data_IF_913063281718
#
_entry.id   IF_913063281718
#
_cell.length_a   1.000
_cell.length_b   1.000
_cell.length_c   1.000
_cell.angle_alpha   90.00
_cell.angle_beta   90.00
_cell.angle_gamma   90.00
#
_symmetry.space_group_name_H-M   'P 1'
#
loop_
_entity.id
_entity.type
_entity.pdbx_description
1 polymer ?
#
# COMPACT_ATOMS: atom_id res chain seq x y z
N UNK A 1 -1.36 -28.48 -2.48
CA UNK A 1 -0.91 -27.26 -2.71
C UNK A 1 0.15 -27.31 -3.53
N UNK A 2 -0.75 -26.47 -4.67
CA UNK A 2 -0.16 -25.81 -5.53
C UNK A 2 1.04 -25.31 -5.41
N UNK A 3 2.19 -24.94 -5.31
CA UNK A 3 3.50 -24.26 -5.24
C UNK A 3 3.29 -23.85 -6.56
N UNK A 4 2.77 -22.76 -6.47
CA UNK A 4 2.73 -21.89 -8.21
C UNK A 4 4.69 -20.95 -8.47
N UNK A 5 5.01 -21.18 -9.53
CA UNK A 5 6.13 -20.50 -10.13
C UNK A 5 6.23 -19.80 -9.01
N UNK A 6 5.60 -18.06 -8.49
CA UNK A 6 5.37 -17.45 -7.84
C UNK A 6 6.08 -17.19 -6.75
N UNK A 7 6.40 -18.60 -5.97
CA UNK A 7 7.01 -18.60 -4.84
C UNK A 7 8.89 -18.69 -5.35
N UNK A 8 9.19 -19.12 -5.84
CA UNK A 8 10.23 -19.63 -6.88
C UNK A 8 11.01 -17.85 -6.75
N UNK A 9 10.23 -17.39 -7.75
CA UNK A 9 10.54 -16.27 -8.24
C UNK A 9 10.47 -15.19 -6.77
N UNK A 10 9.43 -15.04 -6.67
CA UNK A 10 9.65 -14.17 -5.14
C UNK A 10 10.94 -14.08 -4.63
N UNK A 11 11.47 -15.28 -3.79
CA UNK A 11 12.73 -15.80 -3.25
C UNK A 11 13.63 -15.19 -4.08
N UNK A 12 14.15 -15.33 -5.58
CA UNK A 12 14.79 -15.12 -6.25
C UNK A 12 15.11 -13.25 -6.48
N UNK A 13 13.43 -12.82 -6.72
CA UNK A 13 14.00 -11.39 -6.12
C UNK A 13 14.11 -10.97 -4.75
N UNK A 14 13.73 -11.37 -4.25
CA UNK A 14 14.69 -11.18 -2.68
C UNK A 14 15.59 -10.98 -2.47
N UNK A 15 16.23 -12.50 -3.10
CA UNK A 15 17.82 -12.25 -3.07
C UNK A 15 18.33 -11.72 -3.66
N UNK A 16 17.94 -11.11 -5.22
CA UNK A 16 18.42 -10.28 -5.78
C UNK A 16 18.12 -8.68 -5.16
N UNK A 17 17.39 -8.41 -4.87
CA UNK A 17 16.92 -6.87 -3.90
C UNK A 17 18.25 -6.90 -2.96
N UNK A 18 18.47 -7.71 -2.01
CA UNK A 18 19.71 -7.86 -0.80
C UNK A 18 20.96 -7.98 -1.72
N UNK A 19 21.50 -8.43 -2.65
CA UNK A 19 22.26 -8.70 -3.51
C UNK A 19 22.79 -6.77 -4.29
N UNK A 20 21.66 -6.49 -4.73
CA UNK A 20 21.96 -5.17 -5.52
C UNK A 20 22.00 -3.98 -4.11
N UNK A 21 21.71 -4.27 -2.89
CA UNK A 21 21.78 -3.36 -2.00
C UNK A 21 20.47 -2.42 -1.87
N UNK A 22 19.24 -2.87 -2.94
CA UNK A 22 17.69 -2.39 -2.54
C UNK A 22 17.25 -2.29 -1.44
N UNK A 23 18.04 -3.54 -0.87
CA UNK A 23 16.54 -3.78 0.48
C UNK A 23 17.61 -4.64 1.11
N UNK A 24 17.46 -4.32 2.61
CA UNK A 24 18.70 -5.13 3.67
C UNK A 24 17.43 -6.57 4.56
N UNK A 25 18.24 -7.30 4.44
CA UNK A 25 17.96 -8.81 5.11
C UNK A 25 17.83 -8.81 7.15
N UNK A 26 16.65 -8.57 7.22
CA UNK A 26 16.75 -8.44 8.60
C UNK A 26 16.83 -10.08 9.13
N UNK A 27 17.02 -10.36 10.79
CA UNK A 27 17.73 -10.94 11.41
C UNK A 27 16.50 -12.17 11.04
N UNK A 28 16.23 -13.44 10.46
CA UNK A 28 15.53 -14.41 10.57
C UNK A 28 14.95 -15.14 11.73
N UNK A 29 15.95 -15.28 12.70
CA UNK A 29 14.76 -16.05 13.87
C UNK A 29 14.21 -15.20 14.76
N UNK A 30 14.55 -13.64 14.70
CA UNK A 30 13.27 -12.56 15.18
C UNK A 30 12.26 -11.77 14.13
N UNK A 31 13.02 -12.13 13.15
CA UNK A 31 11.94 -11.15 11.77
C UNK A 31 12.11 -12.23 10.30
N UNK A 32 11.22 -13.40 10.96
CA UNK A 32 11.65 -14.03 9.20
C UNK A 32 10.72 -13.79 8.50
N UNK A 33 11.79 -13.98 7.41
CA UNK A 33 11.54 -13.34 6.13
C UNK A 33 11.02 -11.43 5.67
N UNK A 34 11.43 -10.61 6.79
CA UNK A 34 11.61 -9.42 6.56
C UNK A 34 12.40 -8.42 6.20
N UNK A 35 12.59 -7.91 5.30
CA UNK A 35 13.29 -6.78 4.50
C UNK A 35 13.28 -5.52 5.53
N UNK A 36 14.51 -4.76 4.81
CA UNK A 36 14.23 -2.77 5.33
C UNK A 36 14.92 -2.69 3.59
N UNK A 37 13.79 -1.65 3.27
CA UNK A 37 14.17 -0.77 2.39
C UNK A 37 14.47 0.98 2.76
N UNK A 38 15.08 1.78 2.10
CA UNK A 38 15.12 3.13 2.23
C UNK A 38 14.67 3.65 0.56
N UNK A 39 14.14 4.68 0.93
CA UNK A 39 13.86 5.74 -0.19
C UNK A 39 15.33 6.97 0.18
N UNK A 40 15.15 7.27 -1.28
CA UNK A 40 16.05 8.77 -0.90
C UNK A 40 15.24 9.89 -0.35
N UNK A 41 15.77 10.81 0.77
CA UNK A 41 15.43 11.54 1.75
C UNK A 41 14.11 12.58 1.24
N UNK A 42 14.37 12.74 -0.27
CA UNK A 42 13.23 13.47 -0.85
C UNK A 42 12.03 13.19 -1.86
N UNK A 43 11.96 11.67 -1.44
CA UNK A 43 10.68 10.74 -1.74
C UNK A 43 10.23 10.23 -0.38
N UNK A 44 9.56 10.66 0.41
CA UNK A 44 9.34 9.65 1.36
C UNK A 44 7.87 9.74 1.94
N UNK A 45 6.97 11.19 1.09
CA UNK A 45 5.40 11.01 0.71
C UNK A 45 4.89 10.87 -0.28
N UNK A 46 3.33 10.79 -0.23
CA UNK A 46 2.66 11.27 -1.27
C UNK A 46 2.62 12.48 -1.81
N UNK A 47 2.76 12.95 -2.88
CA UNK A 47 3.00 14.30 -3.58
C UNK A 47 1.72 14.76 -3.90
N UNK A 48 1.22 15.54 -3.08
CA UNK A 48 -0.32 15.82 -3.51
C UNK A 48 -0.82 17.15 -4.68
N UNK A 49 0.18 18.08 -4.39
CA UNK A 49 0.49 18.78 -5.56
C UNK A 49 0.76 18.24 -6.59
N UNK A 50 1.17 16.68 -7.27
CA UNK A 50 2.08 16.65 -8.03
C UNK A 50 1.11 14.82 -8.48
N UNK A 51 0.09 14.90 -8.22
CA UNK A 51 -0.98 13.46 -7.77
C UNK A 51 -2.51 14.64 -8.56
N UNK A 52 -2.64 14.17 -10.00
CA UNK A 52 -3.67 14.64 -10.85
C UNK A 52 -4.36 13.48 -11.61
N UNK A 53 -6.08 13.84 -11.50
CA UNK A 53 -7.31 13.27 -11.72
C UNK A 53 -7.26 13.88 -13.72
N UNK A 54 -6.80 12.73 -14.61
CA UNK A 54 -6.56 13.19 -16.08
C UNK A 54 -8.18 12.95 -16.80
N UNK A 55 -8.88 13.08 -16.04
CA UNK A 55 -10.19 13.24 -16.49
C UNK A 55 -10.74 14.11 -18.15
N UNK A 56 -11.30 13.59 -18.69
CA UNK A 56 -12.12 14.47 -19.96
C UNK A 56 -12.38 16.21 -19.35
N UNK A 57 -12.79 16.37 -18.04
CA UNK A 57 -13.13 17.92 -17.77
C UNK A 57 -12.58 17.77 -16.10
N UNK A 58 -12.66 18.71 -16.36
CA UNK A 58 -12.05 19.41 -14.51
C UNK A 58 -13.14 18.93 -13.64
N UNK A 59 -14.61 18.98 -14.13
CA UNK A 59 -15.56 18.61 -13.36
C UNK A 59 -15.54 17.53 -12.46
N UNK A 60 -15.25 16.80 -13.54
CA UNK A 60 -15.14 14.98 -13.44
C UNK A 60 -13.67 14.76 -12.19
N UNK A 61 -12.83 14.97 -12.36
CA UNK A 61 -11.52 15.31 -11.44
C UNK A 61 -12.23 15.62 -10.03
N UNK A 62 -13.32 15.94 -10.10
CA UNK A 62 -14.15 16.14 -8.35
C UNK A 62 -13.11 17.27 -7.78
N UNK A 63 -14.00 17.46 -6.53
CA UNK A 63 -13.51 19.18 -6.05
C UNK A 63 -12.46 19.17 -5.06
N UNK A 64 -11.75 18.37 -4.89
CA UNK A 64 -9.91 18.09 -3.85
C UNK A 64 -9.29 17.44 -5.00
N UNK A 65 -9.65 17.51 -6.09
CA UNK A 65 -8.15 16.72 -6.84
C UNK A 65 -8.01 17.58 -7.67
N UNK A 66 -6.42 17.86 -7.95
CA UNK A 66 -5.88 18.06 -9.42
C UNK A 66 -6.41 17.84 -9.86
N UNK A 67 -6.40 18.76 -11.30
CA UNK A 67 -6.69 18.00 -12.71
C UNK A 67 -5.17 18.46 -13.92
N UNK A 68 -5.52 17.77 -14.80
CA UNK A 68 -4.72 18.16 -16.07
C UNK A 68 -5.50 17.65 -17.01
N UNK A 69 -5.53 18.25 -18.58
CA UNK A 69 -5.75 17.91 -19.24
C UNK A 69 -5.27 16.38 -20.19
N UNK A 70 -5.51 15.46 -20.65
CA UNK A 70 -5.32 14.08 -20.80
C UNK A 70 -4.48 14.14 -21.63
N UNK A 71 -4.34 14.64 -22.79
CA UNK A 71 -3.36 15.09 -23.97
C UNK A 71 -2.34 15.38 -23.32
N UNK A 72 -2.45 16.45 -22.86
CA UNK A 72 -1.33 17.10 -22.06
C UNK A 72 -0.03 16.27 -20.97
N UNK A 73 -1.36 15.68 -20.29
CA UNK A 73 -0.75 14.62 -19.07
C UNK A 73 0.07 13.66 -20.04
N UNK A 74 -0.34 12.73 -20.83
CA UNK A 74 0.17 11.73 -21.82
C UNK A 74 1.28 12.14 -22.62
N UNK A 75 1.86 13.14 -23.07
CA UNK A 75 2.73 13.81 -23.72
C UNK A 75 3.81 14.02 -22.97
N UNK A 76 3.49 14.53 -21.24
CA UNK A 76 4.58 15.20 -20.74
C UNK A 76 4.78 13.81 -19.88
N UNK A 77 3.80 12.71 -19.63
CA UNK A 77 4.76 11.87 -18.87
C UNK A 77 5.82 10.92 -19.77
N UNK A 78 5.19 10.86 -21.01
CA UNK A 78 5.64 9.99 -21.83
C UNK A 78 7.31 10.77 -22.20
N UNK A 79 7.10 11.86 -22.54
CA UNK A 79 8.52 12.55 -22.53
C UNK A 79 9.12 12.41 -21.07
N UNK A 80 8.98 11.96 -20.10
CA UNK A 80 9.77 11.88 -19.00
C UNK A 80 10.21 10.34 -18.65
N UNK A 81 9.22 9.64 -18.91
CA UNK A 81 9.55 7.91 -19.25
C UNK A 81 10.16 7.75 -20.25
N UNK A 82 10.73 8.47 -20.97
CA UNK A 82 11.27 7.63 -22.56
C UNK A 82 12.34 7.35 -22.22
N UNK A 83 12.88 6.13 -22.20
CA UNK A 83 14.20 5.43 -22.28
C UNK A 83 14.49 5.15 -21.00
N UNK A 84 13.35 5.33 -20.38
CA UNK A 84 13.78 5.11 -18.45
C UNK A 84 13.81 3.63 -18.18
N UNK A 85 13.54 2.66 -18.84
CA UNK A 85 13.88 1.44 -18.49
C UNK A 85 15.16 0.68 -19.53
N UNK A 86 15.85 1.78 -20.13
CA UNK A 86 16.95 1.16 -21.11
C UNK A 86 18.67 0.48 -20.39
N UNK A 87 18.52 -0.29 -20.20
CA UNK A 87 19.62 -1.35 -19.33
C UNK A 87 18.93 -1.70 -17.92
N UNK A 88 17.66 -1.75 -17.72
CA UNK A 88 17.03 -2.00 -16.67
C UNK A 88 15.90 -3.44 -16.81
N UNK A 89 15.57 -4.29 -15.68
CA UNK A 89 14.68 -5.14 -16.12
C UNK A 89 13.14 -4.31 -15.89
N UNK A 90 12.51 -4.78 -16.85
CA UNK A 90 11.08 -4.17 -16.77
C UNK A 90 10.38 -6.06 -16.13
N UNK A 91 9.54 -5.22 -14.89
CA UNK A 91 9.27 -6.23 -14.05
C UNK A 91 7.22 -6.00 -14.35
N UNK A 92 6.61 -7.24 -14.65
CA UNK A 92 5.37 -7.14 -15.61
C UNK A 92 4.58 -7.82 -13.94
N UNK A 93 3.69 -7.10 -13.34
CA UNK A 93 2.77 -7.53 -12.60
C UNK A 93 1.04 -7.74 -12.77
N UNK A 94 0.79 -8.76 -13.25
CA UNK A 94 -0.96 -8.97 -13.11
C UNK A 94 -1.16 -9.13 -11.62
N UNK A 95 -2.32 -8.41 -11.54
CA UNK A 95 -2.70 -8.51 -10.34
C UNK A 95 -4.04 -8.29 -10.01
N UNK A 96 -4.52 -9.22 -8.87
CA UNK A 96 -5.93 -9.00 -8.42
C UNK A 96 -6.33 -8.06 -7.38
N UNK A 97 -7.82 -7.37 -7.31
CA UNK A 97 -8.09 -6.59 -6.61
C UNK A 97 -9.25 -7.11 -6.23
N UNK A 98 -9.31 -7.58 -4.94
CA UNK A 98 -10.72 -8.57 -4.52
C UNK A 98 -10.07 -9.85 -4.54
N UNK A 99 -10.22 -11.08 -4.44
CA UNK A 99 -10.88 -12.41 -4.39
C UNK A 99 -10.77 -12.40 -5.68
N UNK A 100 -9.24 -13.52 -6.49
CA UNK A 100 -9.38 -13.99 -7.86
C UNK A 100 -10.45 -14.89 -7.80
N UNK A 101 -11.39 -14.51 -9.27
CA UNK A 101 -12.30 -14.80 -9.50
C UNK A 101 -13.72 -14.56 -8.72
N UNK A 102 -13.66 -13.76 -8.06
CA UNK A 102 -15.13 -13.23 -7.32
C UNK A 102 -15.32 -12.11 -8.44
N UNK A 103 -17.20 -12.09 -8.33
CA UNK A 103 -17.75 -10.78 -9.42
C UNK A 103 -17.42 -9.31 -8.27
N UNK A 104 -16.81 -9.50 -7.58
CA UNK A 104 -16.69 -7.61 -7.10
C UNK A 104 -14.83 -7.68 -7.34
N UNK A 105 -13.92 -8.71 -7.78
CA UNK A 105 -12.85 -8.22 -8.20
C UNK A 105 -12.69 -7.69 -9.31
N UNK A 106 -11.58 -6.84 -9.67
CA UNK A 106 -10.99 -6.19 -10.41
C UNK A 106 -9.79 -6.71 -10.81
N UNK A 107 -8.88 -6.80 -12.18
CA UNK A 107 -7.52 -7.41 -12.26
C UNK A 107 -7.06 -5.36 -12.95
N UNK A 108 -5.78 -5.77 -12.15
CA UNK A 108 -4.50 -4.66 -13.12
C UNK A 108 -3.34 -5.58 -13.37
N UNK A 109 -2.64 -4.44 -14.72
CA UNK A 109 -1.38 -5.08 -14.35
C UNK A 109 -0.18 -3.64 -14.35
N UNK A 110 0.85 -4.17 -13.53
CA UNK A 110 1.33 -2.86 -13.19
C UNK A 110 3.06 -3.22 -13.83
N UNK A 111 3.83 -2.79 -14.92
CA UNK A 111 4.84 -2.32 -15.19
C UNK A 111 5.61 -1.83 -14.48
N UNK A 112 6.64 -2.01 -14.00
CA UNK A 112 7.98 -1.32 -12.92
C UNK A 112 9.66 -1.49 -13.28
N UNK A 113 10.63 -0.90 -13.04
CA UNK A 113 11.79 -1.39 -13.18
C UNK A 113 12.34 -1.92 -11.39
N UNK A 114 11.66 -1.71 -10.52
CA UNK A 114 11.48 -1.53 -9.08
C UNK A 114 10.97 -3.13 -8.65
N UNK A 115 12.01 -3.81 -7.52
CA UNK A 115 11.69 -4.93 -7.29
C UNK A 115 11.36 -4.67 -6.32
N UNK A 116 11.16 -3.82 -5.70
CA UNK A 116 10.41 -3.19 -3.95
C UNK A 116 9.25 -2.95 -4.64
N UNK A 117 8.23 -2.66 -5.39
CA UNK A 117 7.36 -2.60 -6.20
C UNK A 117 6.77 -3.49 -6.62
N UNK A 118 7.61 -4.83 -6.89
CA UNK A 118 6.97 -6.39 -7.03
C UNK A 118 6.58 -7.20 -6.01
N UNK A 119 7.60 -6.67 -4.72
CA UNK A 119 7.44 -7.61 -3.83
C UNK A 119 6.77 -6.74 -2.83
N UNK A 120 6.47 -5.68 -2.64
CA UNK A 120 5.26 -5.19 -2.15
C UNK A 120 3.61 -5.23 -2.84
N UNK A 121 3.77 -5.23 -4.35
CA UNK A 121 2.50 -5.57 -4.77
C UNK A 121 2.43 -6.98 -4.29
N UNK A 122 2.83 -7.83 -4.41
CA UNK A 122 2.91 -9.14 -3.77
C UNK A 122 2.67 -9.40 -2.59
N UNK A 123 3.01 -8.42 -1.58
CA UNK A 123 1.78 -9.03 -0.31
C UNK A 123 0.37 -7.94 -0.43
N UNK A 124 0.09 -6.59 -0.94
CA UNK A 124 -0.89 -5.96 -0.87
C UNK A 124 -1.97 -6.08 -1.71
N UNK A 125 -1.80 -7.28 -2.79
CA UNK A 125 -2.66 -7.39 -3.96
C UNK A 125 -2.62 -9.23 -4.37
N UNK A 126 -3.05 -9.64 -4.90
CA UNK A 126 -3.24 -11.60 -5.22
C UNK A 126 -2.36 -11.32 -6.55
N UNK A 127 -1.41 -11.97 -6.92
CA UNK A 127 -0.42 -12.26 -7.96
C UNK A 127 -0.58 -12.98 -8.43
N UNK A 128 -0.37 -13.81 -9.99
CA UNK A 128 -0.07 -14.69 -10.48
C UNK A 128 -0.33 -15.46 -11.51
N UNK A 129 -0.16 -16.34 -11.92
CA UNK A 129 -0.83 -17.09 -13.11
C UNK A 129 -2.55 -17.36 -13.03
N UNK A 130 -3.23 -17.63 -11.77
CA UNK A 130 -4.31 -17.52 -11.66
C UNK A 130 -5.13 -16.05 -11.86
N UNK A 131 -4.47 -14.92 -11.75
CA UNK A 131 -4.74 -13.59 -12.31
C UNK A 131 -5.02 -13.61 -14.09
N UNK A 132 -3.92 -14.25 -14.38
CA UNK A 132 -3.72 -14.27 -15.52
C UNK A 132 -5.02 -15.14 -16.42
N UNK A 133 -5.14 -16.10 -15.68
CA UNK A 133 -6.13 -17.22 -16.48
C UNK A 133 -7.50 -16.28 -15.71
N UNK A 134 -7.69 -16.05 -15.18
CA UNK A 134 -9.00 -15.26 -14.59
C UNK A 134 -8.97 -14.25 -15.82
N UNK A 135 -8.28 -13.45 -16.03
CA UNK A 135 -8.49 -12.23 -17.34
C UNK A 135 -8.58 -12.82 -18.52
N UNK A 136 -7.69 -14.24 -19.11
CA UNK A 136 -8.35 -14.24 -20.08
C UNK A 136 -8.05 -13.77 -21.70
N UNK A 137 -9.04 -13.24 -22.69
CA UNK A 137 -8.50 -12.59 -23.75
C UNK A 137 -9.33 -11.14 -23.19
N UNK A 138 -10.28 -10.91 -22.34
CA UNK A 138 -10.52 -9.78 -21.77
C UNK A 138 -9.60 -8.08 -21.56
N UNK A 139 -10.34 -7.29 -22.15
CA UNK A 139 -10.12 -5.79 -22.07
C UNK A 139 -10.42 -5.17 -21.31
N UNK A 140 -11.20 -5.68 -19.86
CA UNK A 140 -11.45 -5.39 -18.61
C UNK A 140 -10.34 -5.23 -17.72
N UNK A 141 -8.85 -4.62 -17.61
CA UNK A 141 -8.10 -4.11 -16.82
C UNK A 141 -7.63 -2.90 -16.50
N UNK A 142 -7.06 -2.73 -15.23
CA UNK A 142 -6.33 -1.53 -15.24
C UNK A 142 -4.68 -1.45 -15.71
N UNK A 143 -4.20 -0.47 -16.57
CA UNK A 143 -3.09 -0.49 -16.57
C UNK A 143 -2.29 0.12 -16.02
N UNK A 144 -1.25 -0.21 -15.48
CA UNK A 144 -0.84 0.63 -14.51
C UNK A 144 1.35 0.94 -14.69
N UNK A 145 1.83 1.77 -14.97
CA UNK A 145 2.88 2.24 -15.51
C UNK A 145 3.96 3.03 -14.35
N UNK A 146 4.91 2.23 -13.86
CA UNK A 146 5.86 2.88 -13.30
C UNK A 146 6.88 3.10 -13.40
N UNK A 147 7.69 4.21 -13.46
CA UNK A 147 9.51 4.64 -13.81
C UNK A 147 10.29 4.94 -12.92
N UNK A 148 10.93 4.52 -12.25
CA UNK A 148 11.63 4.81 -11.20
C UNK A 148 12.43 6.70 -11.97
N UNK A 149 12.71 6.10 -13.31
CA UNK A 149 13.63 7.21 -13.82
C UNK A 149 14.95 7.58 -12.83
N UNK A 150 14.77 9.12 -12.29
CA UNK A 150 15.91 9.43 -11.52
C UNK A 150 15.52 9.86 -9.93
N UNK A 151 14.52 9.57 -10.08
CA UNK A 151 13.72 10.24 -8.75
C UNK A 151 13.63 11.23 -8.85
N UNK A 152 13.55 12.30 -9.65
CA UNK A 152 13.63 13.80 -9.82
C UNK A 152 12.43 14.57 -9.03
N UNK A 153 12.60 15.18 -8.07
CA UNK A 153 11.09 15.70 -7.07
C UNK A 153 10.76 16.10 -8.22
N UNK A 154 11.16 17.67 -9.16
CA UNK A 154 10.58 18.31 -9.88
C UNK A 154 9.88 17.59 -11.20
N UNK A 155 10.54 16.48 -11.71
CA UNK A 155 9.52 15.62 -12.48
C UNK A 155 8.85 14.31 -12.07
N UNK A 156 8.81 14.21 -10.73
CA UNK A 156 7.71 13.58 -9.73
C UNK A 156 6.33 13.90 -10.24
N UNK A 157 5.23 12.57 -10.98
CA UNK A 157 4.71 12.79 -11.10
C UNK A 157 3.15 11.30 -10.96
N UNK A 158 2.03 11.47 -10.65
CA UNK A 158 1.34 10.30 -10.13
C UNK A 158 -0.30 10.93 -10.67
N UNK A 159 -0.49 10.03 -12.17
CA UNK A 159 -1.47 10.85 -13.05
C UNK A 159 -1.97 9.30 -13.24
N UNK A 160 -3.85 9.56 -13.01
CA UNK A 160 -5.01 8.79 -13.33
C UNK A 160 -5.79 9.15 -14.09
N UNK A 161 -5.71 8.28 -15.35
CA UNK A 161 -6.84 8.33 -16.25
C UNK A 161 -8.03 7.81 -16.37
N UNK A 162 -8.82 8.14 -15.64
CA UNK A 162 -10.15 7.20 -15.68
C UNK A 162 -10.88 6.71 -16.47
N UNK A 163 -11.04 7.32 -17.81
CA UNK A 163 -11.73 6.91 -19.14
C UNK A 163 -10.80 5.61 -19.20
N UNK A 164 -9.42 6.11 -19.38
CA UNK A 164 -8.74 4.81 -20.29
C UNK A 164 -8.44 3.62 -19.04
N UNK A 165 -8.70 3.59 -17.88
CA UNK A 165 -8.39 2.68 -17.03
C UNK A 165 -6.94 2.49 -16.95
N UNK A 166 -6.43 3.62 -16.11
CA UNK A 166 -5.00 3.86 -16.74
C UNK A 166 -3.84 4.91 -15.74
N UNK A 167 -2.96 4.16 -15.45
CA UNK A 167 -2.37 4.61 -13.94
C UNK A 167 -0.53 4.97 -14.48
N UNK A 168 0.00 6.15 -14.34
CA UNK A 168 0.97 6.71 -14.55
C UNK A 168 1.76 6.99 -13.46
N UNK A 169 3.04 6.71 -12.67
CA UNK A 169 3.98 6.73 -11.65
C UNK A 169 4.84 7.25 -12.17
N UNK A 170 5.65 8.59 -12.55
CA UNK A 170 7.10 8.63 -12.95
C UNK A 170 8.27 9.12 -11.61
N UNK A 171 9.27 8.41 -11.87
CA UNK A 171 10.26 9.80 -10.29
C UNK A 171 9.84 9.44 -8.94
N UNK A 172 9.67 8.29 -8.93
CA UNK A 172 9.20 8.06 -7.18
C UNK A 172 9.51 6.54 -7.10
N UNK A 173 9.78 6.06 -5.74
CA UNK A 173 10.40 5.20 -5.16
C UNK A 173 9.21 4.95 -3.94
N UNK A 174 8.90 5.92 -3.44
CA UNK A 174 7.68 5.60 -2.11
C UNK A 174 7.08 4.77 -2.64
N UNK A 175 6.53 3.97 -1.50
CA UNK A 175 5.43 3.20 -1.50
C UNK A 175 4.07 4.02 -2.23
N UNK A 176 3.35 4.52 -1.32
CA UNK A 176 2.22 5.27 -1.23
C UNK A 176 2.29 6.01 -2.77
N UNK A 177 3.46 6.36 -3.54
CA UNK A 177 3.37 6.94 -4.90
C UNK A 177 3.51 5.56 -5.87
N UNK A 178 4.17 4.61 -5.83
CA UNK A 178 4.32 3.83 -6.87
C UNK A 178 3.33 2.22 -6.43
N UNK A 179 3.14 1.92 -5.42
CA UNK A 179 1.78 0.45 -5.63
C UNK A 179 0.37 1.19 -6.07
N UNK A 180 0.66 1.10 -7.28
CA UNK A 180 -0.58 1.47 -8.06
C UNK A 180 -1.34 0.72 -7.70
N UNK A 181 -2.02 -0.57 -7.70
CA UNK A 181 -2.98 -1.07 -7.23
C UNK A 181 -3.92 -0.22 -6.07
N UNK A 182 -2.99 -0.02 -4.83
CA UNK A 182 -3.05 0.10 -3.82
C UNK A 182 -4.17 1.56 -4.09
N UNK A 183 -3.78 2.91 -3.27
CA UNK A 183 -4.63 4.68 -3.58
C UNK A 183 -5.50 4.90 -4.70
N UNK A 184 -4.15 4.75 -5.95
CA UNK A 184 -4.31 4.47 -7.66
C UNK A 184 -5.55 3.92 -8.04
N UNK A 185 -5.52 2.60 -7.81
CA UNK A 185 -6.53 1.88 -8.17
C UNK A 185 -7.72 1.73 -7.48
N UNK A 186 -7.75 1.21 -6.49
CA UNK A 186 -8.54 0.54 -5.54
C UNK A 186 -9.61 1.76 -4.63
N UNK A 187 -8.95 2.80 -4.86
CA UNK A 187 -9.94 4.30 -4.83
C UNK A 187 -10.47 4.82 -5.69
N UNK A 188 -9.08 5.64 -6.46
CA UNK A 188 -9.67 7.05 -7.58
C UNK A 188 -9.58 6.53 -8.58
N UNK A 189 -9.31 5.38 -9.62
CA UNK A 189 -10.26 4.69 -10.91
C UNK A 189 -11.20 3.61 -10.44
N UNK A 190 -11.05 3.68 -9.09
CA UNK A 190 -12.51 2.62 -8.48
C UNK A 190 -13.38 3.08 -8.43
N UNK A 191 -13.63 4.59 -8.08
CA UNK A 191 -14.56 5.36 -7.71
C UNK A 191 -15.07 5.53 -9.08
N UNK A 192 -14.20 5.91 -9.74
CA UNK A 192 -15.26 6.61 -11.27
C UNK A 192 -15.88 5.18 -12.07
N UNK A 193 -15.19 3.76 -12.04
CA UNK A 193 -16.06 2.82 -12.10
C UNK A 193 -17.01 2.33 -11.26
N UNK A 194 -16.63 2.67 -10.14
CA UNK A 194 -18.19 2.22 -9.14
C UNK A 194 -19.47 3.26 -9.48
N UNK A 195 -19.01 4.57 -10.12
CA UNK A 195 -20.05 5.51 -10.80
C UNK A 195 -20.60 5.22 -11.89
N UNK A 196 -19.56 4.38 -12.85
CA UNK A 196 -20.39 3.74 -14.07
C UNK A 196 -21.25 2.75 -13.87
N UNK A 197 -20.73 1.99 -12.82
CA UNK A 197 -21.15 0.78 -12.37
C UNK A 197 -22.37 0.19 -11.64
N UNK A 198 -22.66 1.54 -10.99
CA UNK A 198 -23.45 1.56 -10.16
C UNK A 198 -22.59 0.98 -8.41
N UNK A 199 -21.96 1.64 -8.10
CA UNK A 199 -21.14 0.60 -6.69
C UNK A 199 -20.51 1.68 -6.40
N UNK A 200 -19.27 1.29 -5.11
CA UNK A 200 -18.88 2.53 -4.02
C UNK A 200 -17.42 2.16 -4.48
N UNK A 201 -16.44 2.94 -4.15
CA UNK A 201 -15.06 2.52 -3.70
C UNK A 201 -14.72 3.31 -2.72
N UNK A 202 -14.72 3.60 -1.10
CA UNK A 202 -14.63 3.86 -0.55
C UNK A 202 -13.68 4.17 0.55
N UNK A 203 -13.18 5.20 1.04
CA UNK A 203 -11.72 5.00 2.23
C UNK A 203 -12.25 4.70 3.48
N UNK A 204 -12.74 3.58 3.75
CA UNK A 204 -13.81 2.95 4.78
C UNK A 204 -12.65 1.86 4.90
N UNK A 205 -12.79 1.21 6.53
CA UNK A 205 -12.52 0.12 7.36
C UNK A 205 -13.27 -1.06 6.98
N UNK A 206 -13.18 -2.14 6.94
CA UNK A 206 -14.53 -3.34 7.54
C UNK A 206 -14.28 -3.75 8.53
N UNK A 207 -14.94 -4.16 9.52
CA UNK A 207 -14.72 -4.87 10.84
C UNK A 207 -16.47 -5.66 10.93
N UNK A 208 -16.22 -6.80 11.60
CA UNK A 208 -16.89 -7.55 12.16
C UNK A 208 -17.48 -7.72 13.24
N UNK A 209 -18.34 -7.44 14.08
CA UNK A 209 -18.23 -7.16 15.48
C UNK A 209 -19.30 -8.86 15.79
N UNK A 210 -18.26 -9.71 16.45
CA UNK A 210 -18.99 -10.86 16.94
C UNK A 210 -19.63 -10.96 18.55
N UNK A 211 -21.07 -11.27 18.77
CA UNK A 211 -21.55 -11.22 19.68
C UNK A 211 -21.24 -12.82 20.64
N UNK A 212 -21.21 -12.76 21.92
CA UNK A 212 -21.41 -14.21 22.57
C UNK A 212 -22.33 -15.11 21.88
N UNK A 213 -22.90 -14.91 21.07
CA UNK A 213 -24.37 -16.03 20.68
C UNK A 213 -23.86 -16.22 19.16
N UNK A 214 -22.35 -15.68 18.27
CA UNK A 214 -22.14 -16.13 17.30
C UNK A 214 -22.33 -15.59 16.15
N UNK A 215 -23.62 -14.43 16.07
CA UNK A 215 -23.89 -13.33 15.41
C UNK A 215 -22.84 -12.49 14.93
N UNK A 216 -22.65 -12.09 13.83
CA UNK A 216 -21.53 -11.10 13.38
C UNK A 216 -22.32 -9.91 12.81
N UNK A 217 -22.42 -8.72 12.93
CA UNK A 217 -22.02 -7.48 12.43
C UNK A 217 -21.09 -7.06 11.88
N UNK A 218 -21.27 -6.51 10.28
CA UNK A 218 -20.16 -5.82 9.58
C UNK A 218 -20.41 -4.72 9.12
N UNK A 219 -19.44 -3.55 9.32
CA UNK A 219 -19.16 -2.07 9.57
C UNK A 219 -18.22 -1.86 9.12
N UNK A 220 -18.88 -1.07 8.18
CA UNK A 220 -18.07 0.04 6.91
C UNK A 220 -18.12 1.05 7.91
N UNK A 221 -16.45 1.89 7.88
CA UNK A 221 -16.58 3.30 8.92
C UNK A 221 -15.74 4.15 8.29
N UNK A 222 -15.98 5.44 7.78
CA UNK A 222 -14.83 6.72 6.96
C UNK A 222 -14.64 6.72 8.46
N UNK A 223 -13.08 7.41 8.09
CA UNK A 223 -12.12 8.13 8.67
C UNK A 223 -11.65 8.80 7.90
N UNK A 224 -10.90 10.59 8.38
CA UNK A 224 -9.60 10.96 7.80
C UNK A 224 -8.81 10.42 8.51
N UNK A 225 -7.32 10.54 7.38
CA UNK A 225 -6.15 9.97 7.71
C UNK A 225 -5.63 10.93 9.12
N UNK A 226 -4.87 9.69 9.77
CA UNK A 226 -4.49 9.95 11.04
C UNK A 226 -5.53 9.82 12.17
N UNK A 227 -6.60 9.56 11.85
CA UNK A 227 -7.88 9.49 12.80
C UNK A 227 -8.21 8.64 13.89
N UNK A 228 -7.45 7.04 13.18
CA UNK A 228 -7.36 6.02 13.90
C UNK A 228 -7.72 4.96 13.32
N UNK A 229 -8.07 4.86 12.32
CA UNK A 229 -8.81 3.64 11.41
C UNK A 229 -8.56 2.70 11.45
N UNK A 230 -7.16 2.61 11.38
CA UNK A 230 -6.70 1.28 11.07
C UNK A 230 -6.41 0.37 13.00
N UNK A 231 -6.39 1.23 13.69
CA UNK A 231 -6.75 0.98 15.03
C UNK A 231 -8.01 0.53 15.48
N UNK A 232 -8.89 1.00 15.10
CA UNK A 232 -10.52 0.67 15.03
C UNK A 232 -10.58 -0.63 14.68
N UNK A 233 -9.93 -0.94 13.10
CA UNK A 233 -10.46 -1.83 12.29
C UNK A 233 -9.57 -3.28 13.22
N UNK A 234 -8.32 -3.36 13.77
CA UNK A 234 -7.50 -3.68 14.73
C UNK A 234 -7.71 -3.82 16.40
N UNK A 235 -8.92 -3.49 16.28
CA UNK A 235 -9.37 -3.33 17.69
C UNK A 235 -9.27 -4.76 18.61
N UNK A 236 -8.51 -5.04 19.88
CA UNK A 236 -8.99 -6.05 20.56
C UNK A 236 -10.65 -5.39 21.13
N UNK A 237 -11.26 -6.43 21.68
CA UNK A 237 -12.73 -6.22 22.66
C UNK A 237 -11.77 -5.48 24.19
N UNK A 238 -12.20 -4.49 24.67
CA UNK A 238 -11.82 -4.49 26.07
C UNK A 238 -12.59 -5.90 27.23
N UNK A 239 -11.86 -6.17 28.06
CA UNK A 239 -11.91 -7.40 28.46
C UNK A 239 -13.10 -7.54 29.09
N UNK A 240 -13.73 -6.62 29.69
CA UNK A 240 -15.08 -7.12 30.35
C UNK A 240 -15.96 -7.38 29.24
N UNK A 241 -15.56 -7.02 27.90
CA UNK A 241 -16.53 -7.41 26.80
C UNK A 241 -15.69 -8.91 26.34
N UNK A 242 -14.39 -8.78 26.17
CA UNK A 242 -13.66 -10.06 25.57
C UNK A 242 -13.94 -11.47 26.66
N UNK A 243 -14.35 -11.13 27.74
CA UNK A 243 -14.69 -12.37 28.55
C UNK A 243 -15.96 -12.52 29.00
N UNK A 244 -16.89 -11.82 28.07
CA UNK A 244 -18.14 -12.32 27.86
C UNK A 244 -18.55 -12.88 26.28
N UNK A 245 -17.67 -13.24 25.48
CA UNK A 245 -17.15 -13.80 24.49
C UNK A 245 -17.55 -12.84 23.21
N UNK A 246 -17.29 -11.43 23.27
CA UNK A 246 -17.43 -10.23 22.00
C UNK A 246 -15.88 -10.86 21.10
N UNK A 247 -16.08 -10.41 20.25
CA UNK A 247 -14.79 -10.96 18.89
C UNK A 247 -14.81 -9.55 17.90
N UNK A 248 -13.96 -9.33 17.82
CA UNK A 248 -13.46 -8.35 16.33
C UNK A 248 -13.04 -8.53 15.25
N UNK A 249 -13.09 -8.91 13.96
CA UNK A 249 -12.63 -8.86 13.00
C UNK A 249 -12.47 -8.35 12.09
N UNK A 250 -10.90 -8.14 11.97
CA UNK A 250 -10.65 -7.04 10.79
C UNK A 250 -10.76 -7.95 9.47
N UNK A 251 -11.66 -7.14 8.43
CA UNK A 251 -11.72 -7.47 7.42
C UNK A 251 -10.73 -6.72 6.48
N UNK A 252 -10.75 -5.66 6.43
CA UNK A 252 -9.83 -4.53 5.52
C UNK A 252 -9.89 -2.77 6.83
N UNK A 253 -8.64 -2.38 6.80
CA UNK A 253 -8.24 -1.42 7.37
C UNK A 253 -8.42 -0.65 6.66
N UNK A 254 -8.57 0.15 4.99
CA UNK A 254 -8.21 1.26 4.50
C UNK A 254 -9.29 0.93 3.38
N UNK A 255 -9.86 0.16 2.74
CA UNK A 255 -10.37 0.34 1.51
C UNK A 255 -11.75 -0.03 1.51
N UNK A 256 -12.78 -0.31 1.01
CA UNK A 256 -14.32 -1.12 0.99
C UNK A 256 -14.54 -1.06 0.06
N UNK A 257 -15.64 -1.71 -1.32
CA UNK A 257 -16.01 -1.61 -2.35
C UNK A 257 -17.12 -1.85 -1.92
N UNK A 258 -18.21 -1.47 -2.42
CA UNK A 258 -19.51 -1.71 -1.79
C UNK A 258 -20.20 -1.66 -2.73
N UNK A 259 -21.35 -2.85 -3.01
CA UNK A 259 -22.15 -3.32 -3.85
C UNK A 259 -23.65 -3.84 -3.55
N UNK A 260 -24.72 -3.64 -3.67
CA UNK A 260 -26.06 -4.06 -3.85
C UNK A 260 -26.11 -4.99 -4.12
N UNK A 261 -26.52 -6.14 -3.81
CA UNK A 261 -26.65 -7.74 -4.32
C UNK A 261 -27.72 -7.97 -4.69
N UNK A 262 -28.47 -9.53 -5.45
CA UNK A 262 -29.62 -9.59 -5.74
C UNK A 262 -30.87 -9.57 -4.78
N UNK A 263 -30.01 -9.68 -3.80
CA UNK A 263 -31.35 -9.71 -3.04
C UNK A 263 -31.48 -8.18 -2.00
N UNK A 264 -30.84 -7.13 -2.74
CA UNK A 264 -31.07 -5.74 -2.23
C UNK A 264 -29.99 -5.47 -1.39
N UNK A 265 -29.19 -6.01 -0.52
CA UNK A 265 -28.46 -6.00 0.41
C UNK A 265 -27.16 -5.32 0.35
N UNK A 266 -26.45 -4.55 0.97
CA UNK A 266 -25.10 -4.07 0.80
C UNK A 266 -23.98 -4.82 1.13
N UNK A 267 -22.70 -5.10 0.39
CA UNK A 267 -21.88 -6.08 0.31
C UNK A 267 -20.69 -5.75 0.82
N UNK A 268 -19.76 -5.85 1.26
CA UNK A 268 -18.48 -4.82 0.95
C UNK A 268 -17.20 -5.86 0.78
N UNK A 269 -16.37 -5.15 0.14
CA UNK A 269 -15.36 -6.44 0.12
C UNK A 269 -13.84 -5.57 0.12
N UNK A 270 -13.00 -6.52 1.14
CA UNK A 270 -11.76 -5.65 1.10
C UNK A 270 -11.00 -5.75 -0.21
N UNK A 271 -10.77 -5.07 -1.28
CA UNK A 271 -9.67 -4.61 -2.52
C UNK A 271 -8.48 -5.65 -2.00
N UNK A 272 -8.07 -5.14 -1.00
CA UNK A 272 -6.77 -5.45 -0.36
C UNK A 272 -6.31 -7.03 -0.33
N UNK A 273 -4.81 -7.57 -0.34
CA UNK A 273 -4.37 -8.27 0.30
C UNK A 273 -3.73 -8.02 1.77
N UNK A 274 -3.01 -7.74 1.88
CA UNK A 274 -2.33 -7.34 3.12
C UNK A 274 -2.21 -5.87 3.68
N UNK A 275 -1.70 -5.39 4.64
CA UNK A 275 -1.67 -3.73 5.54
C UNK A 275 -0.75 -3.21 4.80
N UNK A 276 -0.50 -1.78 4.52
CA UNK A 276 0.46 -0.59 4.69
C UNK A 276 -0.30 -0.14 5.63
N UNK A 277 0.70 -0.15 6.57
CA UNK A 277 0.92 0.95 7.75
C UNK A 277 1.36 1.50 8.05
N UNK A 278 1.67 3.02 9.13
CA UNK A 278 2.49 3.69 9.28
C UNK A 278 3.10 3.22 10.63
N UNK A 279 4.76 2.91 10.64
CA UNK A 279 4.82 2.34 11.56
C UNK A 279 4.93 3.30 13.41
N UNK A 280 5.59 4.58 13.49
CA UNK A 280 5.89 5.23 14.19
C UNK A 280 4.33 5.37 14.91
N UNK A 281 4.68 5.28 16.41
CA UNK A 281 3.98 5.17 17.64
C UNK A 281 3.08 3.72 17.64
N UNK A 282 3.17 3.11 16.49
CA UNK A 282 2.56 1.32 16.90
C UNK A 282 3.46 0.76 17.56
N UNK A 283 3.13 0.06 18.75
CA UNK A 283 2.99 -0.63 19.76
C UNK A 283 2.52 -2.03 20.76
N UNK A 284 2.84 -2.44 21.39
CA UNK A 284 1.79 -3.45 22.57
C UNK A 284 0.75 -3.12 22.87
N UNK A 285 0.91 -1.90 23.08
CA UNK A 285 -0.57 -0.82 23.67
C UNK A 285 -1.60 -0.01 22.87
N UNK A 286 -0.54 0.69 22.04
CA UNK A 286 -1.29 1.46 20.78
C UNK A 286 -2.15 0.63 20.06
N UNK A 287 -1.69 -0.75 19.43
CA UNK A 287 -2.21 -1.52 17.94
C UNK A 287 -1.33 -2.89 18.51
N UNK A 288 -1.95 -3.59 19.43
CA UNK A 288 -0.98 -5.00 19.35
C UNK A 288 -0.88 -5.78 18.13
N UNK A 289 -2.20 -5.89 17.38
CA UNK A 289 -2.64 -6.63 16.25
C UNK A 289 -1.89 -5.61 14.94
N UNK A 290 -1.35 -4.99 15.40
CA UNK A 290 -0.79 -4.39 13.87
C UNK A 290 0.65 -4.34 14.27
N UNK A 291 1.76 -4.30 15.16
CA UNK A 291 2.56 -5.02 15.91
C UNK A 291 2.89 -6.38 15.99
N UNK A 292 1.65 -7.45 15.91
CA UNK A 292 2.26 -8.98 15.83
C UNK A 292 1.75 -9.12 14.04
N UNK A 293 1.51 -8.46 12.89
CA UNK A 293 1.31 -8.57 11.34
C UNK A 293 2.66 -8.17 11.06
N UNK A 294 3.57 -7.13 11.67
CA UNK A 294 4.77 -7.08 10.89
C UNK A 294 5.77 -8.12 11.54
N UNK A 295 6.00 -8.85 12.14
CA UNK A 295 6.68 -9.72 12.46
C UNK A 295 7.81 -11.09 11.93
N UNK A 296 6.19 -10.89 10.80
CA UNK A 296 7.23 -12.18 9.61
C UNK A 296 6.26 -11.12 8.57
N UNK A 297 7.44 -11.94 7.51
CA UNK A 297 7.24 -11.03 5.83
C UNK A 297 6.68 -9.80 5.28
N UNK A 298 7.09 -8.88 6.33
CA UNK A 298 7.10 -7.87 5.98
C UNK A 298 8.38 -6.32 5.64
N UNK A 299 7.97 -5.76 4.80
CA UNK A 299 8.72 -4.62 4.10
C UNK A 299 8.90 -3.65 4.90
N UNK A 300 9.59 -2.93 5.63
CA UNK A 300 10.04 -2.11 6.78
C UNK A 300 10.63 -1.38 5.43
N UNK A 301 10.16 0.18 5.55
CA UNK A 301 10.70 1.26 4.61
C UNK A 301 11.09 2.42 5.62
N UNK A 302 11.92 3.16 5.58
CA UNK A 302 12.12 4.29 6.64
C UNK A 302 12.58 4.08 7.63
N UNK A 303 12.90 2.90 8.77
CA UNK A 303 12.39 3.11 10.10
C UNK A 303 14.04 2.99 10.47
N UNK A 304 14.82 2.52 11.40
CA UNK A 304 15.89 2.73 12.11
C UNK A 304 16.22 0.91 12.03
N UNK A 305 17.73 0.87 11.53
CA UNK A 305 17.98 -0.88 11.74
C UNK A 305 19.15 -0.93 13.45
N UNK A 306 18.36 -1.53 13.79
CA UNK A 306 19.42 -1.82 14.99
C UNK A 306 20.57 -3.08 14.70
N UNK A 307 21.68 -2.46 14.57
CA UNK A 307 22.51 -3.34 14.28
C UNK A 307 23.54 -4.38 15.14
N UNK A 308 22.91 -3.54 16.45
CA UNK A 308 23.27 -5.16 17.39
C UNK A 308 22.57 -6.57 17.01
N UNK A 309 21.53 -6.66 16.57
CA UNK A 309 20.28 -7.75 16.75
C UNK A 309 20.16 -7.80 15.04
N UNK A 310 20.24 -6.65 13.94
CA UNK A 310 19.85 -6.70 12.90
C UNK A 310 18.20 -6.65 12.84
N UNK A 311 17.85 -5.90 13.48
CA UNK A 311 16.21 -5.51 13.78
C UNK A 311 15.77 -4.38 12.84
N UNK A 312 14.59 -4.15 13.17
CA UNK A 312 14.37 -2.43 13.48
C UNK A 312 13.79 -2.04 14.12
N UNK A 313 13.75 -0.70 14.14
CA UNK A 313 13.08 -0.30 15.77
C UNK A 313 12.78 1.56 14.99
N UNK A 314 11.68 1.88 15.53
CA UNK A 314 11.03 3.37 15.03
C UNK A 314 10.81 3.86 16.40
N UNK A 315 10.28 5.53 16.76
CA UNK A 315 9.89 6.10 17.44
C UNK A 315 8.63 5.50 18.08
N UNK A 316 8.29 5.30 19.86
CA UNK A 316 7.10 4.82 20.39
C UNK A 316 7.27 3.04 20.24
N UNK A 317 8.13 2.68 19.14
CA UNK A 317 7.83 0.83 19.95
C UNK A 317 8.06 0.27 20.83
N UNK A 318 9.07 1.00 21.45
CA UNK A 318 9.33 0.86 23.49
C UNK A 318 10.00 1.89 23.89
N UNK A 319 10.64 1.93 24.61
CA UNK A 319 11.37 2.46 25.48
C UNK A 319 12.63 2.56 25.45
N UNK A 320 13.44 1.70 24.69
CA UNK A 320 14.79 1.22 24.82
C UNK A 320 15.23 1.72 23.30
N UNK A 321 15.78 3.53 22.81
CA UNK A 321 16.09 3.06 21.38
C UNK A 321 17.31 2.34 21.54
N UNK A 322 18.05 1.92 20.13
CA UNK A 322 19.27 1.36 20.13
C UNK A 322 20.54 2.35 20.12
N UNK A 323 21.77 2.05 20.76
CA UNK A 323 22.39 3.07 20.63
C UNK A 323 23.43 2.70 19.74
N UNK A 324 23.35 1.37 18.92
CA UNK A 324 24.21 1.10 17.76
C UNK A 324 23.46 0.84 16.65
N UNK A 325 22.92 1.92 15.59
CA UNK A 325 22.07 1.70 14.98
C UNK A 325 22.33 2.69 13.64
N UNK A 326 21.44 2.35 12.75
CA UNK A 326 21.40 3.35 11.09
C UNK A 326 20.26 3.67 11.37
N UNK A 327 19.74 5.38 11.30
CA UNK A 327 18.68 6.09 10.82
C UNK A 327 18.14 5.64 9.58
N UNK A 328 17.15 5.83 9.36
CA UNK A 328 16.14 6.22 8.35
C UNK A 328 17.06 6.49 6.87
N UNK A 329 17.77 7.56 7.00
CA UNK A 329 18.26 7.98 5.91
C UNK A 329 19.95 6.97 5.74
N UNK A 330 20.27 6.39 6.70
CA UNK A 330 21.32 5.27 5.83
C UNK A 330 22.36 6.55 6.78
N UNK A 331 22.52 6.92 7.89
CA UNK A 331 23.41 7.80 8.66
C UNK A 331 23.33 6.75 9.96
N UNK A 332 24.89 6.51 10.65
CA UNK A 332 25.48 6.23 11.66
C UNK A 332 24.37 7.03 12.87
N UNK A 333 23.71 6.35 13.71
CA UNK A 333 22.28 6.78 14.94
C UNK A 333 22.27 5.90 16.21
N UNK A 334 22.31 7.17 17.46
CA UNK A 334 21.94 6.41 18.71
C UNK A 334 20.69 6.99 18.99
N UNK A 335 20.31 6.41 19.39
CA UNK A 335 18.78 6.45 19.99
C UNK A 335 19.01 7.10 21.21
N UNK A 336 19.89 7.50 22.01
CA UNK A 336 19.65 7.82 23.44
C UNK A 336 20.43 9.24 23.66
N UNK A 337 21.79 9.72 22.42
CA UNK A 337 22.34 10.84 22.23
C UNK A 337 21.97 11.49 20.77
N UNK A 338 21.28 11.06 20.17
CA UNK A 338 21.20 11.56 18.55
C UNK A 338 19.68 13.24 19.04
N UNK A 339 20.29 13.73 18.39
CA UNK A 339 18.88 15.07 18.53
C UNK A 339 17.98 14.56 17.25
N UNK A 340 18.48 14.22 15.96
CA UNK A 340 17.40 13.62 15.34
C UNK A 340 17.14 12.22 15.77
N UNK A 341 15.30 12.04 14.76
CA UNK A 341 14.55 10.64 15.03
C UNK A 341 15.16 9.65 13.63
N UNK A 342 15.24 8.01 14.45
CA UNK A 342 15.82 7.38 13.87
C UNK A 342 14.85 6.75 12.34
N UNK A 343 13.54 7.05 12.92
CA UNK A 343 13.00 6.66 11.44
C UNK A 343 12.04 7.91 10.93
N UNK A 344 11.81 8.15 10.18
CA UNK A 344 10.71 9.00 9.08
C UNK A 344 9.69 9.28 10.13
N UNK A 345 9.30 10.11 11.36
CA UNK A 345 8.07 10.18 11.66
C UNK A 345 7.22 11.17 10.43
N UNK A 346 6.55 10.96 9.67
CA UNK A 346 4.86 11.45 9.41
C UNK A 346 4.46 12.93 10.48
N UNK A 347 4.94 14.27 10.04
CA UNK A 347 4.25 15.27 11.05
C UNK A 347 3.19 15.35 9.94
N UNK A 348 1.69 14.87 10.69
CA UNK A 348 0.50 14.66 10.26
C UNK A 348 0.13 15.65 9.27
N UNK A 349 -0.13 15.38 7.90
CA UNK A 349 -0.30 15.92 6.73
C UNK A 349 -1.56 17.13 7.34
N UNK A 350 -1.43 18.28 6.18
CA UNK A 350 -2.62 18.92 6.47
C UNK A 350 -3.98 18.53 6.45
N UNK A 351 -5.33 18.78 6.71
CA UNK A 351 -6.32 18.35 6.70
C UNK A 351 -7.19 18.03 4.94
N UNK A 352 -6.25 18.02 4.14
CA UNK A 352 -6.83 17.96 2.57
C UNK A 352 -6.31 16.82 2.35
N UNK A 353 -5.41 16.04 3.74
CA UNK A 353 -5.27 14.30 3.36
C UNK A 353 -6.10 13.50 3.77
N UNK A 354 -7.48 14.22 3.65
CA UNK A 354 -8.51 13.59 4.22
C UNK A 354 -9.81 13.15 2.68
N UNK A 355 -9.60 13.68 1.66
CA UNK A 355 -10.30 13.16 0.58
C UNK A 355 -9.94 12.25 -0.25
#
# INVERSE_FOLDING_TARGET
QSRGLGDVYKRQLRAKACETGEMTKLNEDLLPGCLLHRTKPNDVARVENRTFICAESADQAGPTNNWMDPAEAYKMLYDIARDSYKGRTMYIIPYSMGPVGSPFSKIGVELTDSIYVVLNMAIMTRIGKKVMDTLGDSNDWVRGLHCSCDIDPEKRYICQFPQDNTIISVNSAYGGNVLLGKKCFALRIASYQGWKESWQAEHMLILGLENPKGEVKYICAAFPSACGKTNLAMLIPPEGYRNKGYKIWCVGDDISWIRKGPDGRLYAINPENGFFGVAPGTNEKSNPNALAATRKNTIFTNVALNLDNNTVWWEGLDKNPPENAIDWQGRPWNGKTSEEKGCLLYTSPSPRDCS
#
